data_IF_994638608969
#
_entry.id   IF_994638608969
#
_cell.length_a   1.000
_cell.length_b   1.000
_cell.length_c   1.000
_cell.angle_alpha   90.00
_cell.angle_beta   90.00
_cell.angle_gamma   90.00
#
_symmetry.space_group_name_H-M   'P 1'
#
loop_
_entity.id
_entity.type
_entity.pdbx_description
1 polymer ?
#
# COMPACT_ATOMS: atom_id res chain seq x y z
N UNK A 1 3.30 -10.26 -5.98
CA UNK A 1 3.63 -11.04 -4.83
C UNK A 1 4.64 -10.54 -3.77
N UNK A 2 4.96 -10.22 -3.01
CA UNK A 2 6.01 -9.91 -2.14
C UNK A 2 5.69 -11.02 -1.26
N UNK A 3 7.17 -10.95 -0.49
CA UNK A 3 7.64 -11.72 0.98
C UNK A 3 7.18 -10.87 2.10
N UNK A 4 7.45 -11.10 3.20
CA UNK A 4 7.02 -10.72 4.57
C UNK A 4 7.79 -11.10 5.41
N UNK A 5 7.60 -10.35 6.82
CA UNK A 5 8.40 -10.89 8.19
C UNK A 5 7.78 -12.02 8.02
N UNK A 6 8.61 -13.03 9.13
CA UNK A 6 8.19 -14.12 9.95
C UNK A 6 7.86 -15.10 8.75
N UNK A 7 7.94 -15.39 7.24
CA UNK A 7 7.59 -16.54 6.70
C UNK A 7 6.79 -16.13 5.59
N UNK A 8 5.63 -15.41 5.99
CA UNK A 8 4.55 -15.00 5.35
C UNK A 8 4.67 -14.15 3.96
N UNK A 9 3.51 -14.71 3.12
CA UNK A 9 3.74 -14.63 1.97
C UNK A 9 2.22 -13.55 1.54
N UNK A 10 2.63 -12.30 0.16
CA UNK A 10 0.93 -11.85 -0.04
C UNK A 10 0.72 -11.51 -1.27
N UNK A 11 -0.21 -11.72 -2.07
CA UNK A 11 -0.68 -12.11 -3.46
C UNK A 11 -1.43 -11.49 -3.85
N UNK A 12 -1.41 -10.01 -4.91
CA UNK A 12 -2.39 -9.77 -5.43
C UNK A 12 -2.56 -9.73 -7.35
N UNK A 13 -4.00 -10.19 -7.40
CA UNK A 13 -3.51 -10.52 -8.97
C UNK A 13 -4.33 -9.96 -9.42
N UNK A 14 -4.70 -8.83 -9.08
CA UNK A 14 -6.12 -7.48 -10.10
C UNK A 14 -7.58 -8.01 -9.64
N UNK A 15 -7.89 -8.68 -8.11
CA UNK A 15 -8.71 -8.92 -7.29
C UNK A 15 -9.00 -7.99 -6.63
N UNK A 16 -10.13 -8.06 -5.58
CA UNK A 16 -10.53 -6.59 -4.52
C UNK A 16 -9.74 -7.21 -3.46
N UNK A 17 -9.29 -9.06 -3.73
CA UNK A 17 -8.78 -9.87 -2.38
C UNK A 17 -7.32 -9.84 -2.23
N UNK A 18 -6.33 -10.17 -1.49
CA UNK A 18 -4.97 -10.23 -1.55
C UNK A 18 -4.94 -11.88 -0.82
N UNK A 19 -4.28 -12.81 -1.43
CA UNK A 19 -4.20 -14.14 -0.88
C UNK A 19 -3.01 -13.77 0.25
N UNK A 20 -2.90 -14.19 1.33
CA UNK A 20 -1.71 -14.16 2.34
C UNK A 20 -1.50 -15.95 2.78
N UNK A 21 -0.08 -15.92 2.63
CA UNK A 21 0.54 -17.42 3.57
C UNK A 21 1.26 -17.22 4.45
N UNK A 22 1.10 -18.11 5.63
CA UNK A 22 2.10 -18.07 6.32
C UNK A 22 2.69 -19.94 5.56
N UNK A 23 3.85 -19.55 5.68
CA UNK A 23 4.71 -20.71 5.01
C UNK A 23 5.09 -21.89 5.97
N UNK A 24 5.52 -21.23 7.30
CA UNK A 24 5.62 -21.75 8.75
C UNK A 24 4.60 -22.74 9.25
N UNK A 25 3.13 -22.11 9.38
CA UNK A 25 2.09 -22.93 9.70
C UNK A 25 1.51 -23.43 8.93
N UNK A 26 1.74 -23.53 7.53
CA UNK A 26 0.65 -23.68 6.32
C UNK A 26 -0.35 -23.02 6.16
N UNK A 27 -0.68 -22.19 7.11
CA UNK A 27 -1.64 -21.32 6.99
C UNK A 27 -2.22 -20.28 5.66
N UNK A 28 -3.44 -20.76 5.46
CA UNK A 28 -3.74 -19.70 4.05
C UNK A 28 -4.69 -18.79 4.43
N UNK A 29 -4.76 -17.48 3.82
CA UNK A 29 -6.04 -16.48 4.07
C UNK A 29 -6.00 -15.43 3.03
N UNK A 30 -7.57 -14.79 3.06
CA UNK A 30 -7.45 -14.06 2.27
C UNK A 30 -7.70 -12.64 3.43
N UNK A 31 -7.10 -11.35 2.47
CA UNK A 31 -7.95 -9.76 2.91
C UNK A 31 -8.62 -9.51 2.04
N UNK A 32 -9.58 -8.47 2.37
CA UNK A 32 -10.34 -7.88 0.88
C UNK A 32 -10.39 -6.46 1.17
N UNK A 33 -10.65 -5.73 0.24
CA UNK A 33 -11.28 -4.32 0.36
C UNK A 33 -12.56 -4.18 0.88
N UNK A 34 -13.19 -3.50 1.48
CA UNK A 34 -14.60 -3.49 2.06
C UNK A 34 -15.00 -2.15 1.52
N UNK A 35 -16.77 -2.36 1.58
CA UNK A 35 -17.83 -1.30 1.02
C UNK A 35 -17.41 -0.06 2.05
N UNK A 36 -17.54 -0.92 3.66
CA UNK A 36 -17.79 0.10 4.62
C UNK A 36 -16.37 0.83 4.99
N UNK A 37 -15.30 0.55 4.25
CA UNK A 37 -14.28 1.31 4.37
C UNK A 37 -13.96 2.36 3.30
N UNK A 38 -14.51 2.39 1.91
CA UNK A 38 -14.45 3.31 1.22
C UNK A 38 -14.37 3.02 -0.04
N UNK A 39 -14.47 1.83 0.00
CA UNK A 39 -13.99 0.94 -1.22
C UNK A 39 -15.31 0.37 -2.36
N UNK A 40 -15.19 0.93 -3.57
CA UNK A 40 -16.04 -0.05 -4.75
C UNK A 40 -16.29 -1.64 -4.76
N UNK A 41 -17.47 -1.74 -4.50
CA UNK A 41 -17.61 -3.20 -4.86
C UNK A 41 -16.67 -3.58 -6.64
N UNK A 42 -16.56 -2.87 -6.97
CA UNK A 42 -15.94 -3.29 -8.28
C UNK A 42 -14.55 -3.34 -8.43
N UNK A 43 -13.59 -1.87 -7.37
CA UNK A 43 -12.37 -1.92 -7.38
C UNK A 43 -11.59 -2.53 -6.68
N UNK A 44 -10.34 -2.61 -7.95
CA UNK A 44 -9.71 -4.37 -7.78
C UNK A 44 -8.03 -3.70 -7.31
N UNK A 45 -7.76 -4.44 -6.83
CA UNK A 45 -6.02 -4.47 -6.12
C UNK A 45 -4.85 -4.82 -7.36
N UNK A 46 -3.97 -3.32 -7.71
CA UNK A 46 -3.16 -3.08 -8.72
C UNK A 46 -1.57 -3.51 -8.48
N UNK A 47 -1.63 -2.87 -7.16
CA UNK A 47 0.14 -3.32 -6.61
C UNK A 47 0.05 -3.51 -4.99
N UNK A 48 1.01 -4.01 -4.67
CA UNK A 48 0.78 -4.46 -2.99
C UNK A 48 2.58 -4.53 -2.09
N UNK A 49 3.14 -3.71 -1.07
CA UNK A 49 3.94 -2.93 -0.53
C UNK A 49 3.36 -3.60 0.75
N UNK A 50 4.95 -3.54 1.53
CA UNK A 50 5.03 -4.63 3.17
C UNK A 50 5.95 -2.92 4.06
N UNK A 51 5.51 -2.73 4.83
CA UNK A 51 6.25 -2.70 5.68
C UNK A 51 6.59 -3.08 7.10
N UNK A 52 7.83 -3.67 7.55
CA UNK A 52 8.02 -4.18 8.94
C UNK A 52 8.42 -3.02 9.78
N UNK A 53 8.59 -1.91 9.64
CA UNK A 53 8.57 -1.02 10.74
C UNK A 53 6.84 -0.11 11.07
N UNK A 54 5.90 -0.43 10.03
CA UNK A 54 4.77 0.02 10.33
C UNK A 54 3.58 -1.15 10.88
N UNK A 55 4.21 -2.37 10.22
CA UNK A 55 3.64 -3.88 10.68
C UNK A 55 2.33 -4.20 9.56
N UNK A 56 2.88 -3.04 8.67
CA UNK A 56 1.71 -2.38 7.61
C UNK A 56 1.57 -3.54 6.01
N UNK A 57 0.45 -3.59 5.73
CA UNK A 57 0.71 -4.12 3.92
C UNK A 57 -0.47 -2.82 3.62
N UNK A 58 0.28 -2.18 2.50
CA UNK A 58 -0.33 -1.48 1.66
C UNK A 58 -0.83 -2.13 0.09
N UNK A 59 -1.93 -1.53 -0.51
CA UNK A 59 -2.17 -1.39 -1.91
C UNK A 59 -2.98 -0.70 -2.33
N UNK A 60 -2.33 -0.34 -3.81
CA UNK A 60 -2.66 0.66 -4.73
C UNK A 60 -4.31 -0.29 -5.50
N UNK A 61 -5.06 0.67 -5.96
CA UNK A 61 -6.43 0.40 -6.16
C UNK A 61 -6.29 1.04 -7.58
N UNK A 62 -7.59 0.56 -8.35
CA UNK A 62 -7.89 0.93 -9.59
C UNK A 62 -8.75 2.02 -9.81
N UNK A 63 -9.51 2.60 -8.83
CA UNK A 63 -9.77 3.39 -8.43
C UNK A 63 -8.82 4.74 -8.05
N UNK A 64 -8.05 4.31 -7.40
CA UNK A 64 -7.30 5.59 -7.19
C UNK A 64 -7.22 5.96 -5.71
N UNK A 65 -7.04 4.95 -5.01
CA UNK A 65 -6.95 4.79 -3.54
C UNK A 65 -5.71 3.46 -2.80
N UNK A 66 -5.66 3.97 -1.76
CA UNK A 66 -4.72 3.57 -0.73
C UNK A 66 -5.12 2.51 0.12
N UNK A 67 -5.10 1.40 0.25
CA UNK A 67 -5.26 0.38 1.18
C UNK A 67 -4.52 0.19 1.81
N UNK A 68 -4.61 0.25 3.58
CA UNK A 68 -4.00 -0.28 4.27
C UNK A 68 -4.32 -1.68 5.08
N UNK A 69 -3.44 -2.29 5.73
CA UNK A 69 -3.61 -3.44 6.12
C UNK A 69 -2.89 -3.66 7.22
N UNK A 70 -3.18 -3.04 8.49
CA UNK A 70 -2.44 -3.15 9.96
C UNK A 70 -2.24 -4.56 10.27
N UNK A 71 -1.80 -5.01 11.04
CA UNK A 71 -1.37 -6.35 11.33
C UNK A 71 -1.41 -5.99 12.94
N UNK A 72 -2.01 -7.32 13.41
CA UNK A 72 -2.61 -7.24 14.40
C UNK A 72 -2.06 -8.79 15.32
N UNK A 73 -1.26 -8.90 16.16
CA UNK A 73 -0.58 -10.27 16.65
C UNK A 73 -1.27 -10.55 17.88
N UNK A 74 -2.50 -11.58 17.53
CA UNK A 74 -2.91 -11.96 18.75
C UNK A 74 -2.98 -13.41 18.37
N UNK A 75 -3.03 -14.50 19.28
CA UNK A 75 -2.66 -15.78 19.32
C UNK A 75 -3.93 -16.23 18.59
N UNK A 76 -4.93 -16.22 19.38
CA UNK A 76 -6.40 -16.75 18.90
C UNK A 76 -7.24 -15.97 17.42
N UNK A 77 -6.24 -15.28 16.67
CA UNK A 77 -6.93 -14.87 15.33
C UNK A 77 -6.58 -15.61 14.21
N UNK A 78 -7.26 -16.16 13.45
CA UNK A 78 -6.82 -16.56 12.31
C UNK A 78 -6.16 -15.65 11.10
N UNK A 79 -5.10 -16.15 10.39
CA UNK A 79 -3.95 -15.44 9.46
C UNK A 79 -5.03 -14.58 8.72
N UNK A 80 -6.10 -14.41 8.46
CA UNK A 80 -6.69 -13.28 7.60
C UNK A 80 -7.19 -12.40 8.79
N UNK A 81 -7.74 -12.67 10.06
CA UNK A 81 -8.27 -11.55 11.45
C UNK A 81 -7.33 -10.94 11.66
N UNK A 82 -6.15 -11.30 11.92
CA UNK A 82 -5.32 -10.28 12.04
C UNK A 82 -5.05 -9.12 11.41
N UNK A 83 -5.33 -9.07 10.22
CA UNK A 83 -5.62 -8.02 9.47
C UNK A 83 -6.43 -7.17 9.08
N UNK A 84 -6.18 -5.92 10.02
CA UNK A 84 -7.09 -5.38 10.21
C UNK A 84 -7.60 -3.90 9.02
N UNK A 85 -8.14 -3.59 7.82
CA UNK A 85 -8.63 -2.86 6.82
C UNK A 85 -8.45 -1.66 7.14
N UNK A 86 -8.14 -0.53 7.09
CA UNK A 86 -8.28 0.78 8.05
C UNK A 86 -9.15 1.50 6.21
N UNK A 87 -9.68 2.70 6.95
CA UNK A 87 -10.14 3.71 5.76
C UNK A 87 -9.41 3.94 4.36
N UNK A 88 -10.18 4.12 3.55
CA UNK A 88 -9.32 4.31 2.13
C UNK A 88 -9.06 5.67 1.97
N UNK A 89 -7.42 5.69 1.82
CA UNK A 89 -6.84 7.46 1.35
C UNK A 89 -7.25 7.70 -0.17
N UNK A 90 -8.03 8.39 -0.69
CA UNK A 90 -8.22 8.31 -2.41
C UNK A 90 -6.91 9.61 -2.45
N UNK A 91 -6.45 8.93 -3.66
CA UNK A 91 -5.32 9.82 -4.35
C UNK A 91 -5.70 10.29 -5.64
N UNK A 92 -7.23 10.11 -5.82
CA UNK A 92 -8.05 10.64 -7.03
C UNK A 92 -7.29 9.80 -8.70
N UNK A 93 -6.74 8.94 -8.82
CA UNK A 93 -5.93 8.46 -10.24
C UNK A 93 -5.66 7.11 -9.64
N UNK A 94 -5.87 6.35 -10.48
CA UNK A 94 -5.52 4.80 -10.89
C UNK A 94 -3.66 4.63 -10.41
N UNK A 95 -3.48 3.97 -8.96
CA UNK A 95 -2.36 3.76 -8.37
C UNK A 95 -1.55 2.06 -9.34
N UNK A 96 -0.59 2.68 -9.92
CA UNK A 96 0.58 1.84 -10.72
C UNK A 96 1.26 0.70 -9.56
N UNK A 97 1.79 1.91 -8.73
CA UNK A 97 2.77 1.14 -7.68
C UNK A 97 2.87 1.87 -6.34
N UNK A 98 2.99 0.75 -5.29
CA UNK A 98 2.96 1.70 -3.88
C UNK A 98 4.82 0.85 -3.68
N UNK A 99 4.74 1.32 -2.69
CA UNK A 99 6.78 1.32 -1.96
C UNK A 99 6.95 1.75 -0.75
N UNK A 100 6.95 0.93 0.09
CA UNK A 100 7.30 1.68 1.48
C UNK A 100 8.68 1.63 1.63
N UNK A 101 9.38 2.72 1.67
CA UNK A 101 10.95 2.79 2.06
C UNK A 101 11.08 2.06 3.46
N UNK A 102 12.16 1.26 3.35
CA UNK A 102 13.09 0.38 4.41
C UNK A 102 13.41 0.95 5.93
N UNK A 103 13.49 2.05 5.54
CA UNK A 103 14.18 2.62 7.01
C UNK A 103 12.93 3.67 7.78
N UNK A 104 12.12 4.42 6.92
CA UNK A 104 11.42 5.68 7.48
C UNK A 104 10.25 5.44 7.28
N UNK A 105 9.50 4.01 7.14
CA UNK A 105 8.08 3.75 7.66
C UNK A 105 7.45 4.85 6.75
N UNK A 106 7.60 5.14 5.45
CA UNK A 106 7.10 6.28 4.62
C UNK A 106 6.42 5.52 3.07
N UNK A 107 5.35 5.91 2.93
CA UNK A 107 4.80 5.24 1.36
C UNK A 107 4.86 5.99 0.45
N UNK A 108 5.85 5.43 -0.49
CA UNK A 108 5.25 5.88 -2.13
C UNK A 108 4.41 5.50 -2.70
N UNK A 109 3.85 6.29 -3.52
CA UNK A 109 2.45 5.95 -4.39
C UNK A 109 2.47 6.67 -6.25
N UNK A 110 2.82 6.19 -6.50
CA UNK A 110 2.65 6.44 -8.22
C UNK A 110 1.64 6.03 -8.72
N UNK A 111 0.76 7.29 -9.21
CA UNK A 111 -0.68 6.99 -9.72
C UNK A 111 -0.39 8.12 -11.27
N UNK A 112 -0.81 7.39 -12.33
CA UNK A 112 -0.85 8.00 -13.56
C UNK A 112 0.91 7.86 -14.45
N UNK A 113 0.48 8.26 -15.44
CA UNK A 113 1.58 7.85 -16.16
C UNK A 113 3.59 8.11 -16.46
N UNK A 114 3.43 9.09 -15.31
CA UNK A 114 4.89 9.79 -14.82
C UNK A 114 5.74 9.31 -13.63
N UNK A 115 6.52 8.02 -14.28
CA UNK A 115 7.79 7.56 -13.15
C UNK A 115 8.78 8.82 -12.78
N UNK A 116 8.52 9.51 -11.89
CA UNK A 116 9.92 10.36 -11.31
C UNK A 116 10.57 10.12 -10.33
N UNK A 117 11.93 9.44 -10.75
CA UNK A 117 12.76 9.15 -9.71
C UNK A 117 13.26 10.81 -9.18
N UNK A 118 13.56 10.85 -8.01
CA UNK A 118 13.83 12.09 -7.18
C UNK A 118 15.28 11.54 -5.99
N UNK A 119 16.44 11.83 -6.36
CA UNK A 119 17.17 11.42 -6.11
C UNK A 119 18.00 12.95 -5.21
N UNK A 120 18.44 13.45 -3.62
CA UNK A 120 18.34 14.36 -3.11
C UNK A 120 19.83 14.95 -3.80
N UNK A 121 18.99 16.14 -4.15
CA UNK A 121 20.34 17.38 -4.84
C UNK A 121 20.31 18.60 -3.52
N UNK A 122 21.26 18.87 -3.30
CA UNK A 122 21.84 19.81 -2.42
C UNK A 122 21.13 21.41 -2.97
N UNK A 123 20.17 22.07 -1.90
CA UNK A 123 19.30 23.42 -2.58
C UNK A 123 20.24 24.24 -2.88
N UNK A 124 20.18 24.98 -4.36
CA UNK A 124 20.72 26.30 -4.31
C UNK A 124 19.34 26.89 -5.28
N UNK A 125 18.94 28.16 -4.42
CA UNK A 125 17.79 28.50 -4.72
C UNK A 125 17.96 29.50 -5.73
N UNK A 126 16.96 29.62 -6.82
CA UNK A 126 16.83 30.66 -7.47
C UNK A 126 15.21 30.86 -8.16
N UNK A 127 14.49 31.56 -8.01
CA UNK A 127 13.38 32.04 -8.35
C UNK A 127 13.06 31.83 -9.73
N UNK A 128 11.78 31.28 -10.33
CA UNK A 128 10.86 31.97 -11.17
C UNK A 128 9.56 31.07 -11.18
N UNK A 129 8.62 31.63 -11.95
CA UNK A 129 7.29 31.62 -11.86
C UNK A 129 7.07 30.67 -12.98
N UNK A 130 6.31 29.47 -13.08
CA UNK A 130 5.26 29.16 -13.89
C UNK A 130 4.90 27.21 -13.65
N UNK A 131 3.66 27.54 -13.72
CA UNK A 131 2.39 27.05 -13.95
C UNK A 131 3.14 25.15 -13.91
N UNK A 132 1.90 24.51 -12.72
CA UNK A 132 1.89 22.83 -13.18
C UNK A 132 2.74 22.18 -12.08
N UNK A 133 1.29 20.78 -11.29
CA UNK A 133 1.47 19.53 -10.98
C UNK A 133 2.04 19.29 -9.64
N UNK A 134 1.18 19.30 -8.65
CA UNK A 134 1.50 19.70 -7.33
C UNK A 134 1.55 17.86 -6.81
N UNK A 135 2.69 17.55 -6.56
CA UNK A 135 2.73 15.72 -6.22
C UNK A 135 2.37 15.77 -4.65
N UNK A 136 1.81 14.64 -4.55
CA UNK A 136 0.95 14.41 -3.45
C UNK A 136 2.00 13.01 -3.09
N UNK A 137 2.92 13.83 -2.12
CA UNK A 137 3.46 13.39 -0.85
C UNK A 137 2.79 12.67 -0.16
N UNK A 138 2.37 11.85 0.63
CA UNK A 138 1.73 11.69 1.86
C UNK A 138 2.59 10.89 2.84
N UNK A 139 2.88 11.96 3.64
CA UNK A 139 3.88 11.64 4.66
C UNK A 139 3.16 11.26 5.65
N UNK A 140 2.70 10.31 6.39
CA UNK A 140 2.16 9.53 8.04
C UNK A 140 3.01 9.38 8.41
N UNK A 141 2.94 10.77 9.39
CA UNK A 141 4.03 11.29 10.58
C UNK A 141 2.68 10.33 11.91
#
# INVERSE_FOLDING_TARGET
MIAMESGVLAMCNGEKDIRIWDLNNEEHGSISLRTAKGYSSAETITCISYSNIKGCLSGGTSEGKVANWKRRRATDETLSEQWNLQEAISIGSKVELVRWATVSGVLAVSACSLVTLLKEQPILADANADVGDYIHIIIFS
#
